data_IF_387792854437
#
_entry.id   IF_387792854437
#
_cell.length_a   1.000
_cell.length_b   1.000
_cell.length_c   1.000
_cell.angle_alpha   90.00
_cell.angle_beta   90.00
_cell.angle_gamma   90.00
#
_symmetry.space_group_name_H-M   'P 1'
#
loop_
_entity.id
_entity.type
_entity.pdbx_description
1 polymer ?
#
# COMPACT_ATOMS: atom_id res chain seq x y z
N UNK A 1 14.92 -26.32 2.34
CA UNK A 1 13.44 -26.15 2.13
C UNK A 1 12.72 -24.27 1.86
N UNK A 2 11.87 -24.13 1.04
CA UNK A 2 11.68 -22.99 0.64
C UNK A 2 10.37 -22.53 1.37
N UNK A 3 10.23 -21.23 1.95
CA UNK A 3 9.44 -20.39 2.72
C UNK A 3 9.14 -19.25 2.30
N UNK A 4 8.08 -18.85 3.47
CA UNK A 4 8.29 -17.03 3.57
C UNK A 4 8.49 -16.92 4.91
N UNK A 5 9.04 -15.74 4.65
CA UNK A 5 9.08 -14.84 5.92
C UNK A 5 7.91 -13.77 6.77
N UNK A 6 7.30 -14.92 7.69
CA UNK A 6 6.10 -14.20 8.28
C UNK A 6 6.52 -13.13 9.70
N UNK A 7 7.48 -13.33 9.91
CA UNK A 7 7.70 -12.44 11.06
C UNK A 7 9.12 -12.36 11.28
N UNK A 8 9.46 -10.64 11.43
CA UNK A 8 11.10 -10.89 11.80
C UNK A 8 11.42 -9.99 13.37
N UNK A 9 11.85 -10.89 14.21
CA UNK A 9 12.01 -10.03 16.00
C UNK A 9 13.27 -10.29 15.87
N UNK A 10 13.84 -9.02 16.19
CA UNK A 10 15.18 -9.12 17.34
C UNK A 10 16.64 -10.27 16.36
N UNK A 11 16.15 -9.93 15.40
CA UNK A 11 17.25 -10.17 14.20
C UNK A 11 16.77 -12.01 14.00
N UNK A 12 15.60 -12.75 14.44
CA UNK A 12 15.16 -13.71 14.36
C UNK A 12 14.03 -13.87 13.03
N UNK A 13 14.36 -14.45 12.44
CA UNK A 13 12.98 -14.69 10.81
C UNK A 13 12.52 -15.78 11.21
N UNK A 14 11.35 -15.64 11.39
CA UNK A 14 10.27 -17.04 11.02
C UNK A 14 9.53 -17.35 9.94
N UNK A 15 10.07 -18.14 9.54
CA UNK A 15 10.19 -18.70 8.17
C UNK A 15 8.74 -19.43 8.06
N UNK A 16 7.99 -19.96 7.35
CA UNK A 16 6.54 -20.75 7.20
C UNK A 16 6.59 -21.38 5.84
N UNK A 17 6.88 -22.81 6.13
CA UNK A 17 7.10 -23.56 5.01
C UNK A 17 5.94 -25.02 5.16
N UNK A 18 5.06 -25.96 4.38
CA UNK A 18 4.44 -26.15 4.72
C UNK A 18 3.44 -26.50 5.30
N UNK A 19 3.03 -25.61 5.90
CA UNK A 19 1.67 -25.04 7.68
C UNK A 19 3.06 -25.58 8.90
N UNK A 20 4.01 -25.61 8.46
CA UNK A 20 5.05 -25.60 9.65
C UNK A 20 6.08 -24.09 9.77
N UNK A 21 5.92 -23.54 11.22
CA UNK A 21 6.70 -22.53 11.33
C UNK A 21 8.29 -22.15 11.74
N UNK A 22 9.39 -22.38 10.95
CA UNK A 22 10.55 -22.04 11.40
C UNK A 22 11.39 -20.87 11.87
N UNK A 23 11.67 -20.87 13.55
CA UNK A 23 12.97 -19.69 13.83
C UNK A 23 13.95 -19.86 13.15
N UNK A 24 14.62 -18.78 12.41
CA UNK A 24 15.98 -19.21 11.78
C UNK A 24 16.70 -17.67 11.65
N UNK A 25 18.05 -17.77 11.31
CA UNK A 25 18.86 -16.36 11.06
C UNK A 25 19.39 -16.18 9.74
N UNK A 26 19.59 -14.89 9.15
CA UNK A 26 20.33 -14.72 8.19
C UNK A 26 21.83 -14.64 8.38
N UNK A 27 22.17 -15.51 7.71
CA UNK A 27 23.74 -15.55 7.47
C UNK A 27 24.40 -14.44 7.57
N UNK A 28 25.74 -14.03 8.31
CA UNK A 28 26.39 -12.92 8.18
C UNK A 28 26.73 -11.89 6.62
N UNK A 29 27.08 -12.77 5.92
CA UNK A 29 26.90 -12.55 4.68
C UNK A 29 26.04 -11.71 3.93
N UNK A 30 24.55 -11.84 4.17
CA UNK A 30 23.61 -10.99 3.65
C UNK A 30 23.59 -9.33 4.12
N UNK A 31 23.98 -9.03 5.45
CA UNK A 31 24.56 -8.05 5.70
C UNK A 31 25.49 -7.42 5.00
N UNK A 32 26.50 -8.14 4.43
CA UNK A 32 27.56 -7.16 3.89
C UNK A 32 27.31 -7.12 2.46
N UNK A 33 26.80 -8.38 1.84
CA UNK A 33 25.65 -7.52 0.65
C UNK A 33 24.51 -6.27 0.04
N UNK A 34 24.18 -6.29 1.45
CA UNK A 34 22.75 -5.26 1.62
C UNK A 34 21.81 -5.74 1.15
N UNK A 35 21.45 -7.01 1.55
CA UNK A 35 20.49 -7.93 1.16
C UNK A 35 19.79 -8.49 2.74
N UNK A 36 19.27 -6.89 3.05
CA UNK A 36 18.15 -7.29 4.39
C UNK A 36 17.38 -8.03 4.32
N UNK A 37 16.68 -8.82 5.23
CA UNK A 37 15.47 -9.74 4.98
C UNK A 37 14.48 -9.16 5.71
N UNK A 38 13.03 -9.04 4.72
CA UNK A 38 11.71 -8.64 5.58
C UNK A 38 10.61 -9.28 5.37
N UNK A 39 9.77 -9.15 6.35
CA UNK A 39 8.49 -9.70 6.09
C UNK A 39 8.04 -9.59 4.96
N UNK A 40 7.78 -11.12 4.23
CA UNK A 40 7.29 -11.18 3.07
C UNK A 40 8.39 -12.04 1.82
N UNK A 41 9.55 -11.63 2.36
CA UNK A 41 10.51 -12.60 1.41
C UNK A 41 9.89 -13.77 1.00
N UNK A 42 10.09 -14.57 0.10
CA UNK A 42 10.41 -15.96 -0.44
C UNK A 42 11.90 -16.39 0.10
N UNK A 43 12.27 -17.68 0.61
CA UNK A 43 13.60 -17.77 1.26
C UNK A 43 14.18 -19.07 0.69
N UNK A 44 14.59 -19.40 0.51
CA UNK A 44 15.42 -20.79 0.97
C UNK A 44 16.08 -20.71 2.19
N UNK A 45 15.52 -22.14 2.78
CA UNK A 45 16.12 -22.25 4.44
C UNK A 45 16.87 -22.99 4.84
N UNK A 46 17.58 -23.62 5.45
CA UNK A 46 17.89 -24.68 6.16
C UNK A 46 17.27 -24.71 7.77
N UNK A 47 16.36 -25.72 8.20
CA UNK A 47 15.99 -26.27 9.55
C UNK A 47 16.65 -27.78 9.80
N UNK A 48 17.83 -27.98 10.84
CA UNK A 48 18.17 -29.46 11.10
C UNK A 48 17.51 -29.98 12.39
N UNK A 49 17.10 -31.10 12.44
CA UNK A 49 16.35 -31.30 13.96
C UNK A 49 17.94 -30.90 15.35
N UNK A 50 17.15 -30.09 16.08
CA UNK A 50 17.84 -29.45 17.04
C UNK A 50 19.04 -28.56 16.92
N UNK A 51 19.10 -27.92 15.28
CA UNK A 51 19.82 -26.50 15.08
C UNK A 51 18.94 -25.01 14.80
N UNK A 52 19.12 -23.94 14.77
CA UNK A 52 18.89 -22.55 14.47
C UNK A 52 19.14 -22.78 12.94
N UNK A 53 17.29 -22.51 12.50
CA UNK A 53 17.63 -22.62 10.79
C UNK A 53 18.49 -20.97 10.53
N UNK A 54 18.77 -21.12 9.32
CA UNK A 54 19.61 -20.41 8.70
C UNK A 54 18.74 -20.01 6.83
N UNK A 55 18.89 -18.46 6.87
CA UNK A 55 18.12 -18.22 5.73
C UNK A 55 19.47 -18.11 4.62
N UNK A 56 19.73 -18.73 3.76
CA UNK A 56 20.57 -19.38 2.50
C UNK A 56 20.44 -18.44 1.48
N UNK A 57 19.00 -18.10 0.75
CA UNK A 57 18.49 -17.32 -0.01
C UNK A 57 17.64 -16.58 0.16
N UNK A 58 17.51 -15.03 -0.66
CA UNK A 58 16.07 -14.45 -0.65
C UNK A 58 15.81 -14.37 -2.29
N UNK A 59 15.29 -14.48 -2.37
CA UNK A 59 14.43 -14.29 -4.03
C UNK A 59 14.34 -12.91 -4.13
N UNK A 60 13.89 -12.93 -5.46
CA UNK A 60 13.55 -11.52 -6.25
C UNK A 60 12.45 -10.91 -5.48
N UNK A 61 12.04 -9.66 -5.41
CA UNK A 61 10.80 -8.68 -4.99
C UNK A 61 10.41 -8.50 -6.02
N UNK A 62 8.55 -8.67 -5.91
CA UNK A 62 7.83 -8.16 -6.73
C UNK A 62 7.34 -6.60 -6.17
N UNK A 63 7.37 -6.05 -5.32
CA UNK A 63 7.40 -4.97 -4.59
C UNK A 63 7.63 -4.72 -3.18
N UNK A 64 7.75 -3.21 -2.89
CA UNK A 64 8.30 -3.12 -1.35
C UNK A 64 7.93 -2.01 -1.22
N UNK A 65 6.90 -2.05 0.11
CA UNK A 65 6.77 -0.95 1.33
C UNK A 65 8.11 -0.26 2.12
N UNK A 66 8.16 0.90 2.34
CA UNK A 66 9.25 1.71 3.32
C UNK A 66 9.05 1.35 4.64
N UNK A 67 7.69 1.81 4.88
CA UNK A 67 7.17 1.93 6.25
C UNK A 67 6.14 1.81 6.27
N UNK A 68 5.32 0.41 6.75
CA UNK A 68 6.81 -0.63 7.44
C UNK A 68 6.95 -1.18 6.39
N UNK A 69 8.37 -1.60 6.52
CA UNK A 69 9.42 -2.12 5.53
C UNK A 69 8.52 -3.93 5.50
N UNK A 70 7.78 -4.27 4.63
CA UNK A 70 6.95 -5.49 3.89
C UNK A 70 6.90 -5.51 2.37
N UNK A 71 7.23 -7.01 2.04
CA UNK A 71 7.62 -6.74 0.64
C UNK A 71 6.95 -8.42 -0.19
N UNK A 72 6.77 -8.02 -1.49
CA UNK A 72 5.95 -9.52 -2.09
C UNK A 72 4.34 -8.90 -1.59
N UNK A 73 3.47 -7.81 -1.74
CA UNK A 73 2.39 -7.75 -1.23
C UNK A 73 1.80 -7.99 -2.38
N UNK A 74 0.14 -8.70 -2.60
CA UNK A 74 -0.93 -8.73 -3.51
C UNK A 74 -1.26 -7.36 -3.30
N UNK A 75 -1.99 -7.07 -2.41
CA UNK A 75 -3.05 -6.04 -2.58
C UNK A 75 -2.97 -5.19 -1.19
N UNK A 76 -3.47 -3.92 -1.25
CA UNK A 76 -3.82 -3.17 -0.57
C UNK A 76 -4.84 -2.61 -0.24
N UNK A 77 -5.80 -3.09 0.71
CA UNK A 77 -7.23 -2.75 1.26
C UNK A 77 -7.07 -1.05 1.82
N UNK A 78 -7.29 0.16 1.23
CA UNK A 78 -7.57 1.21 1.29
C UNK A 78 -8.62 1.75 2.14
N UNK A 79 -8.74 2.03 2.98
CA UNK A 79 -10.16 2.47 4.10
C UNK A 79 -10.12 3.55 4.17
N UNK A 80 -11.32 4.00 3.63
CA UNK A 80 -12.13 5.19 3.88
C UNK A 80 -13.55 5.79 4.22
N UNK A 81 -13.80 6.23 5.03
CA UNK A 81 -15.38 6.66 5.67
C UNK A 81 -16.14 7.61 4.63
N UNK A 82 -17.47 6.87 4.99
CA UNK A 82 -18.04 8.13 4.06
C UNK A 82 -18.67 9.04 4.64
N UNK A 83 -18.85 8.97 5.94
CA UNK A 83 -18.85 9.78 6.73
C UNK A 83 -17.56 9.89 8.14
N UNK A 84 -17.71 11.29 8.55
CA UNK A 84 -17.09 12.01 9.86
C UNK A 84 -15.61 10.89 9.97
N UNK A 85 -14.74 11.23 9.30
CA UNK A 85 -15.05 12.26 8.04
C UNK A 85 -15.50 11.68 6.41
N UNK A 86 -15.62 13.21 6.06
CA UNK A 86 -16.12 12.54 4.74
C UNK A 86 -15.12 12.26 4.10
N UNK A 87 -15.69 11.55 2.82
CA UNK A 87 -15.34 10.62 1.81
C UNK A 87 -14.52 11.71 1.22
N UNK A 88 -13.16 11.75 0.98
CA UNK A 88 -12.45 11.98 0.44
C UNK A 88 -11.83 11.68 -0.71
N UNK A 89 -11.97 12.16 -2.45
CA UNK A 89 -11.46 11.19 -3.15
C UNK A 89 -9.89 11.75 -3.42
N UNK A 90 -9.39 12.97 -3.50
CA UNK A 90 -8.46 13.29 -3.39
C UNK A 90 -7.40 12.40 -2.52
N UNK A 91 -7.93 11.95 -1.08
CA UNK A 91 -6.71 11.40 -0.43
C UNK A 91 -7.14 9.98 -0.75
N UNK A 92 -8.29 9.21 -1.50
CA UNK A 92 -7.73 8.02 -1.70
C UNK A 92 -6.92 7.89 -3.56
N UNK A 93 -7.12 9.40 -4.20
CA UNK A 93 -6.11 9.02 -5.19
C UNK A 93 -4.80 8.76 -4.78
N UNK A 94 -4.84 9.58 -3.69
CA UNK A 94 -2.96 9.79 -3.39
C UNK A 94 -2.25 8.12 -2.86
N UNK A 95 -3.23 7.19 -2.29
CA UNK A 95 -3.21 6.08 -2.12
C UNK A 95 -3.05 5.65 -3.17
N UNK A 96 -3.70 5.55 -4.40
CA UNK A 96 -4.13 4.70 -5.25
C UNK A 96 -2.42 4.91 -6.48
N UNK A 97 -2.09 6.52 -6.17
CA UNK A 97 -1.47 6.39 -7.01
C UNK A 97 -0.06 5.57 -6.41
N UNK A 98 0.21 5.76 -5.19
CA UNK A 98 1.03 4.95 -4.48
C UNK A 98 1.58 3.65 -4.78
N UNK A 99 0.34 3.31 -4.59
CA UNK A 99 0.15 1.44 -4.73
C UNK A 99 -0.19 1.11 -6.30
N UNK A 100 -0.47 2.02 -7.36
CA UNK A 100 0.05 1.76 -8.86
C UNK A 100 1.14 2.28 -8.80
N UNK A 101 2.27 2.75 -8.49
CA UNK A 101 3.45 2.61 -8.57
C UNK A 101 4.26 1.61 -8.13
N UNK A 102 3.80 1.28 -7.24
CA UNK A 102 4.47 0.41 -6.35
C UNK A 102 4.20 -1.46 -6.64
N UNK A 103 3.26 -1.61 -8.01
CA UNK A 103 2.46 -2.46 -8.18
C UNK A 103 2.14 -3.42 -7.25
N UNK A 104 1.38 -3.05 -6.70
CA UNK A 104 0.67 -3.48 -5.61
C UNK A 104 -1.10 -3.35 -6.10
N UNK A 105 -1.85 -4.17 -6.17
CA UNK A 105 -3.52 -3.88 -6.62
C UNK A 105 -4.41 -3.45 -5.58
N UNK A 106 -4.95 -2.21 -5.67
CA UNK A 106 -5.70 -1.58 -4.95
C UNK A 106 -7.32 -1.92 -4.32
N UNK A 107 -7.57 -2.60 -3.08
CA UNK A 107 -9.21 -2.58 -2.91
C UNK A 107 -9.77 -1.19 -1.85
N UNK A 108 -10.66 -0.52 -2.19
CA UNK A 108 -10.91 0.57 -1.75
C UNK A 108 -12.29 -0.38 -1.08
N UNK A 109 -12.36 0.22 0.21
CA UNK A 109 -13.10 -0.38 1.36
C UNK A 109 -13.79 0.98 2.08
N UNK A 110 -15.11 1.46 1.52
CA UNK A 110 -15.98 2.15 2.59
C UNK A 110 -16.60 1.71 4.09
N UNK A 111 -16.26 1.93 4.82
CA UNK A 111 -16.64 2.35 6.42
C UNK A 111 -18.10 3.29 6.81
N UNK A 112 -18.44 3.16 7.60
CA UNK A 112 -19.22 4.00 8.02
C UNK A 112 -20.65 4.56 7.30
N UNK A 113 -20.48 3.63 6.23
CA UNK A 113 -22.08 3.41 5.19
C UNK A 113 -23.52 4.07 6.00
N UNK A 114 -23.39 3.04 7.45
CA UNK A 114 -24.47 3.80 8.40
C UNK A 114 -24.98 4.85 8.53
N UNK A 115 -23.80 5.82 8.44
CA UNK A 115 -24.11 7.74 8.45
C UNK A 115 -24.39 8.36 7.52
N UNK A 116 -24.72 7.35 6.12
CA UNK A 116 -25.12 8.55 5.38
C UNK A 116 -26.67 8.32 4.94
N UNK A 117 -27.20 9.23 5.03
CA UNK A 117 -28.37 9.93 5.06
C UNK A 117 -28.58 9.38 3.26
N UNK A 118 -27.98 9.75 2.54
CA UNK A 118 -28.05 10.00 1.25
C UNK A 118 -26.66 9.13 0.65
N UNK A 119 -26.79 8.11 -0.64
CA UNK A 119 -25.92 7.57 -1.09
C UNK A 119 -25.72 7.92 -2.84
N UNK A 120 -26.28 8.35 -3.17
CA UNK A 120 -25.90 8.85 -4.47
C UNK A 120 -24.62 9.70 -4.77
N UNK A 121 -24.08 10.47 -3.90
CA UNK A 121 -23.20 11.09 -4.27
C UNK A 121 -21.69 10.10 -4.71
N UNK A 122 -21.83 9.32 -3.69
CA UNK A 122 -20.64 7.51 -2.93
C UNK A 122 -20.90 6.93 -4.25
N UNK A 123 -22.32 6.24 -5.05
CA UNK A 123 -22.50 5.92 -6.05
C UNK A 123 -21.79 6.08 -7.17
N UNK A 124 -21.55 7.36 -7.65
CA UNK A 124 -21.02 8.33 -8.59
C UNK A 124 -19.30 7.26 -8.47
N UNK A 125 -19.01 7.94 -7.24
CA UNK A 125 -17.29 7.80 -7.18
C UNK A 125 -16.89 6.33 -7.37
N UNK A 126 -17.69 5.47 -6.54
CA UNK A 126 -18.17 3.75 -6.42
C UNK A 126 -17.88 3.68 -8.29
N UNK A 127 -18.87 3.81 -8.65
CA UNK A 127 -19.20 3.45 -10.78
C UNK A 127 -17.62 3.76 -10.94
N UNK A 128 -17.38 5.33 -10.72
CA UNK A 128 -16.20 5.55 -11.47
C UNK A 128 -14.85 4.81 -11.40
N UNK A 129 -14.51 4.59 -9.79
CA UNK A 129 -13.31 3.64 -9.73
C UNK A 129 -13.77 1.69 -9.89
N UNK A 130 -14.81 1.52 -10.16
CA UNK A 130 -14.64 0.27 -10.44
C UNK A 130 -14.76 -0.25 -12.58
N UNK A 131 -15.14 1.91 -13.10
CA UNK A 131 -15.32 1.57 -14.40
C UNK A 131 -13.50 1.75 -14.54
N UNK A 132 -12.72 2.43 -13.87
CA UNK A 132 -10.75 2.26 -14.01
C UNK A 132 -10.96 1.21 -13.66
N UNK A 133 -11.09 0.26 -13.00
CA UNK A 133 -10.81 -1.53 -12.89
C UNK A 133 -10.64 -1.75 -11.00
N UNK A 134 -10.94 -0.72 -10.07
CA UNK A 134 -10.65 -1.31 -8.94
C UNK A 134 -11.71 -1.77 -8.08
N UNK A 135 -11.19 -2.84 -7.15
CA UNK A 135 -12.47 -3.50 -6.49
C UNK A 135 -12.87 -2.18 -5.49
N UNK A 136 -14.10 -2.08 -5.41
CA UNK A 136 -14.95 -0.86 -4.71
C UNK A 136 -16.02 -1.31 -3.54
N UNK A 137 -15.73 -1.70 -2.36
CA UNK A 137 -16.51 -2.45 -1.42
C UNK A 137 -16.69 -1.44 -0.11
N UNK A 138 -18.02 -2.13 0.13
CA UNK A 138 -18.83 -1.09 1.42
C UNK A 138 -19.09 -2.56 2.52
N UNK A 139 -19.03 -3.77 2.12
CA UNK A 139 -19.47 -4.54 2.92
C UNK A 139 -18.08 -5.80 3.44
N UNK A 140 -18.45 -6.18 4.88
CA UNK A 140 -16.96 -6.93 5.22
C UNK A 140 -17.29 -8.26 4.08
N UNK A 141 -18.59 -8.84 4.18
CA UNK A 141 -18.91 -9.43 3.01
C UNK A 141 -18.67 -9.70 1.85
N UNK A 142 -18.38 -8.37 1.05
CA UNK A 142 -17.79 -8.18 -0.05
C UNK A 142 -16.17 -8.37 0.21
N UNK A 143 -15.65 -7.60 0.80
CA UNK A 143 -14.05 -8.19 1.25
C UNK A 143 -13.14 -9.00 1.59
N UNK A 144 -14.00 -10.36 2.42
CA UNK A 144 -13.39 -11.25 2.62
C UNK A 144 -13.23 -12.09 1.69
N UNK A 145 -14.02 -12.21 0.44
CA UNK A 145 -13.52 -13.49 -0.71
C UNK A 145 -12.00 -12.66 -1.20
N UNK A 146 -11.87 -11.39 -1.50
CA UNK A 146 -11.00 -10.62 -2.29
C UNK A 146 -9.37 -10.75 -1.38
N UNK A 147 -9.90 -11.21 0.06
CA UNK A 147 -8.54 -11.41 0.54
C UNK A 147 -7.99 -13.27 0.40
N UNK A 148 -8.67 -14.17 0.16
CA UNK A 148 -8.15 -15.62 0.32
C UNK A 148 -7.02 -15.40 -0.94
N UNK A 149 -5.95 -16.13 -0.53
CA UNK A 149 -4.64 -16.39 -0.88
C UNK A 149 -3.87 -15.47 -1.32
N UNK A 150 -4.02 -14.27 -0.92
CA UNK A 150 -3.62 -12.97 -0.89
C UNK A 150 -2.75 -12.69 0.26
N UNK A 151 -1.62 -11.84 -0.02
CA UNK A 151 -0.91 -10.96 1.10
C UNK A 151 -1.44 -9.90 0.87
N UNK A 152 -2.37 -9.26 2.07
CA UNK A 152 -2.83 -7.79 2.40
C UNK A 152 -2.40 -7.10 2.77
N UNK A 153 -2.22 -5.65 2.76
CA UNK A 153 -1.98 -4.90 3.89
C UNK A 153 -3.09 -4.16 3.90
N UNK A 154 -3.49 -3.15 5.00
CA UNK A 154 -4.37 -2.34 5.50
C UNK A 154 -3.95 -0.91 5.42
N UNK A 155 -4.66 -0.04 4.75
CA UNK A 155 -3.95 1.49 5.41
C UNK A 155 -5.49 2.27 4.90
N UNK A 156 -5.37 3.57 5.40
CA UNK A 156 -6.38 4.31 5.44
C UNK A 156 -6.00 5.67 6.75
N UNK A 157 -6.36 6.59 6.44
CA UNK A 157 -6.11 8.05 7.53
C UNK A 157 -6.94 7.41 8.72
N UNK A 158 -6.23 8.18 10.40
CA UNK A 158 -6.65 8.07 11.30
C UNK A 158 -8.34 8.32 11.24
N UNK A 159 -9.72 7.79 11.95
CA UNK A 159 -10.63 7.80 12.64
C UNK A 159 -11.52 7.38 11.82
N UNK A 160 -11.08 6.64 10.68
CA UNK A 160 -11.91 5.98 9.20
C UNK A 160 -12.14 4.38 9.72
N UNK A 161 -12.31 3.99 10.67
CA UNK A 161 -12.96 2.60 11.10
C UNK A 161 -11.82 1.64 10.48
N UNK A 162 -10.47 1.56 10.40
CA UNK A 162 -9.51 0.48 10.27
C UNK A 162 -9.47 -0.57 11.43
N UNK A 163 -9.01 0.22 12.58
CA UNK A 163 -8.86 -1.00 13.82
C UNK A 163 -10.60 -1.64 13.89
N UNK A 164 -11.47 -1.11 13.44
CA UNK A 164 -13.20 -1.54 14.21
C UNK A 164 -13.15 -2.71 12.99
N UNK A 165 -12.78 -2.79 11.33
CA UNK A 165 -13.15 -3.57 10.70
C UNK A 165 -11.90 -4.95 10.94
N UNK A 166 -10.79 -4.27 11.15
CA UNK A 166 -9.84 -5.20 11.48
C UNK A 166 -9.97 -6.26 12.92
N UNK A 167 -11.03 -6.02 13.91
CA UNK A 167 -11.36 -6.89 14.79
C UNK A 167 -12.68 -7.45 14.23
N UNK A 168 -13.41 -6.86 13.06
CA UNK A 168 -14.36 -7.38 12.68
C UNK A 168 -14.41 -9.01 12.08
N UNK A 169 -13.21 -8.66 11.28
CA UNK A 169 -12.51 -9.49 10.09
C UNK A 169 -11.54 -10.61 11.02
N UNK A 170 -10.83 -10.03 12.00
CA UNK A 170 -10.29 -11.02 12.14
C UNK A 170 -10.14 -10.69 13.73
N UNK A 171 -11.01 -11.34 14.30
CA UNK A 171 -10.90 -11.29 16.10
C UNK A 171 -10.25 -12.04 16.81
N UNK A 172 -9.44 -12.86 16.61
CA UNK A 172 -8.76 -13.70 16.86
C UNK A 172 -6.86 -12.60 17.16
N UNK A 173 -6.99 -11.62 16.33
CA UNK A 173 -5.53 -10.94 16.70
C UNK A 173 -5.72 -10.40 17.75
N UNK A 174 -6.31 -10.39 18.97
CA UNK A 174 -6.61 -9.85 20.02
C UNK A 174 -5.61 -7.94 19.79
N UNK A 175 -5.72 -7.94 18.64
CA UNK A 175 -5.02 -6.08 18.48
C UNK A 175 -5.61 -5.43 19.49
N UNK A 176 -4.85 -4.71 20.52
CA UNK A 176 -4.55 -3.63 21.94
C UNK A 176 -5.94 -3.02 21.10
N UNK A 177 -6.97 -2.85 21.65
CA UNK A 177 -8.64 -1.97 21.43
C UNK A 177 -7.88 -1.01 22.44
N UNK A 178 -7.26 -0.86 22.69
CA UNK A 178 -7.02 0.90 24.05
C UNK A 178 -7.73 1.60 22.98
N UNK A 179 -8.94 2.21 23.60
CA UNK A 179 -9.76 3.58 23.67
C UNK A 179 -9.11 4.53 23.09
N UNK A 180 -9.43 5.62 22.38
CA UNK A 180 -8.90 6.71 21.72
C UNK A 180 -7.88 6.42 20.64
N UNK A 181 -7.23 6.18 19.90
CA UNK A 181 -5.80 6.45 19.05
C UNK A 181 -5.67 7.69 19.26
N UNK A 182 -5.99 8.13 20.04
CA UNK A 182 -5.14 9.79 20.80
C UNK A 182 -3.86 9.83 21.69
N UNK A 183 -3.23 8.50 21.32
CA UNK A 183 -1.93 8.74 21.77
C UNK A 183 -0.79 8.65 20.55
N UNK A 184 -1.62 8.41 19.21
CA UNK A 184 -0.71 8.02 18.09
C UNK A 184 -0.34 9.54 17.81
N UNK A 185 -0.48 10.61 18.45
CA UNK A 185 0.26 11.92 18.40
C UNK A 185 0.96 12.22 19.66
N UNK A 186 1.81 11.60 19.77
CA UNK A 186 3.30 12.13 20.25
C UNK A 186 4.19 10.99 20.59
N UNK A 187 4.73 10.46 20.10
CA UNK A 187 6.02 9.45 20.86
C UNK A 187 7.23 8.64 20.13
N UNK A 188 7.74 9.46 18.71
CA UNK A 188 8.62 7.93 17.80
C UNK A 188 8.23 7.50 17.17
N UNK A 189 8.72 7.76 16.32
CA UNK A 189 9.02 6.37 14.98
C UNK A 189 9.42 4.92 15.90
N UNK A 190 8.43 4.03 16.64
CA UNK A 190 8.90 2.87 17.43
C UNK A 190 8.14 2.20 16.14
N UNK A 191 9.11 1.36 15.30
CA UNK A 191 8.77 0.39 14.27
C UNK A 191 8.88 -0.80 15.03
N UNK A 192 7.25 -0.77 15.40
CA UNK A 192 6.17 -2.28 16.10
C UNK A 192 6.55 -3.22 14.78
N UNK A 193 6.90 -4.83 15.70
CA UNK A 193 7.82 -5.79 14.36
C UNK A 193 6.70 -5.95 13.82
N UNK A 194 6.96 -5.79 12.51
CA UNK A 194 6.28 -6.46 11.30
C UNK A 194 5.32 -7.76 11.32
N UNK A 195 4.63 -8.38 11.33
CA UNK A 195 4.62 -9.78 11.35
C UNK A 195 2.90 -9.84 9.87
N UNK A 196 2.91 -11.38 9.86
CA UNK A 196 1.51 -11.78 8.97
C UNK A 196 0.97 -12.70 10.13
N UNK A 197 -0.37 -12.36 9.75
CA UNK A 197 -1.29 -13.09 10.16
C UNK A 197 -2.48 -14.11 9.29
N UNK A 198 -2.54 -14.98 9.91
CA UNK A 198 -3.46 -15.74 8.41
C UNK A 198 -5.05 -15.40 8.85
N UNK A 199 -5.76 -15.24 7.49
CA UNK A 199 -7.15 -14.61 7.50
C UNK A 199 -7.59 -14.98 6.20
N UNK A 200 -8.64 -15.90 6.55
CA UNK A 200 -9.78 -15.89 5.25
C UNK A 200 -8.75 -16.23 4.00
N UNK A 201 -7.87 -17.64 4.40
CA UNK A 201 -6.92 -18.10 3.26
C UNK A 201 -6.13 -17.41 2.68
N UNK A 202 -5.90 -16.15 3.39
CA UNK A 202 -4.85 -15.53 3.29
C UNK A 202 -3.81 -15.05 4.09
N UNK A 203 -3.14 -13.95 3.91
CA UNK A 203 -2.28 -13.21 5.11
C UNK A 203 -2.58 -11.95 4.89
N UNK A 204 -2.81 -11.21 5.95
CA UNK A 204 -2.54 -9.56 6.27
C UNK A 204 -1.44 -9.24 7.59
N UNK A 205 -0.88 -8.47 7.13
CA UNK A 205 0.05 -7.59 7.50
C UNK A 205 -0.43 -6.30 8.57
N UNK A 206 0.33 -6.81 10.23
CA UNK A 206 -0.17 -5.70 10.63
C UNK A 206 1.09 -4.48 10.35
N UNK A 207 0.53 -3.22 10.08
CA UNK A 207 1.00 -2.14 9.58
C UNK A 207 0.06 -0.82 10.44
N UNK A 208 1.07 -0.64 11.15
CA UNK A 208 0.97 0.83 12.36
C UNK A 208 0.45 2.05 11.15
N UNK A 209 -0.39 2.92 11.42
CA UNK A 209 0.39 4.63 10.77
C UNK A 209 0.88 4.19 9.55
N UNK A 210 -0.32 3.62 8.23
CA UNK A 210 0.48 4.68 6.92
C UNK A 210 -0.64 6.20 7.18
N UNK A 211 -0.27 7.08 7.43
CA UNK A 211 -0.67 8.53 8.13
C UNK A 211 0.32 9.10 7.19
N UNK A 212 1.24 8.82 6.64
CA UNK A 212 2.52 9.82 5.90
C UNK A 212 2.06 8.99 4.51
N UNK A 213 1.90 9.47 3.16
CA UNK A 213 2.00 9.30 1.53
C UNK A 213 3.15 10.28 1.83
N UNK A 214 4.37 9.40 1.85
CA UNK A 214 5.57 10.30 1.25
C UNK A 214 5.35 9.47 -0.73
N UNK A 215 5.44 10.96 -0.96
CA UNK A 215 5.26 10.76 -2.30
C UNK A 215 6.73 9.88 -2.42
N UNK A 216 6.38 8.82 -3.62
CA UNK A 216 7.63 8.07 -4.11
C UNK A 216 7.76 8.28 -5.32
N UNK A 217 6.60 8.92 -5.87
CA UNK A 217 6.35 9.52 -7.54
C UNK A 217 7.05 10.38 -7.33
N UNK A 218 7.60 10.90 -8.45
CA UNK A 218 8.95 12.30 -8.23
C UNK A 218 8.54 12.89 -10.16
N UNK A 219 8.45 12.31 -10.69
CA UNK A 219 8.15 12.22 -11.78
C UNK A 219 6.67 12.59 -13.13
N UNK A 220 6.46 13.54 -13.91
CA UNK A 220 5.12 13.62 -14.47
C UNK A 220 4.84 12.00 -15.35
N UNK A 221 5.68 11.38 -15.49
CA UNK A 221 5.86 10.32 -16.42
C UNK A 221 5.11 8.99 -15.16
N UNK A 222 5.96 8.74 -14.29
CA UNK A 222 5.47 7.96 -13.34
C UNK A 222 3.83 8.20 -12.29
N UNK A 223 3.44 9.93 -12.66
CA UNK A 223 2.58 9.90 -12.57
C UNK A 223 0.97 9.75 -13.34
N UNK A 224 1.33 9.67 -14.58
CA UNK A 224 0.78 9.50 -15.63
C UNK A 224 0.30 7.72 -15.79
N UNK A 225 1.40 6.90 -15.39
CA UNK A 225 1.40 5.86 -15.28
C UNK A 225 0.39 5.33 -14.48
N UNK A 226 0.78 6.07 -12.88
CA UNK A 226 -0.10 5.60 -11.65
C UNK A 226 -1.55 6.13 -11.59
N UNK A 227 -2.22 6.97 -12.52
CA UNK A 227 -3.75 6.66 -13.24
C UNK A 227 -4.16 5.64 -14.55
N UNK A 228 -4.49 4.66 -13.66
CA UNK A 228 -4.41 3.60 -15.28
C UNK A 228 -5.38 4.55 -16.22
N UNK A 229 -6.65 4.85 -16.41
CA UNK A 229 -7.51 5.93 -17.12
C UNK A 229 -6.89 7.11 -18.24
N UNK A 230 -6.15 7.64 -17.21
CA UNK A 230 -5.00 8.75 -17.98
C UNK A 230 -4.13 8.13 -18.96
N UNK A 231 -3.34 6.98 -18.46
CA UNK A 231 -2.47 6.22 -18.83
C UNK A 231 -3.00 5.30 -20.19
N UNK A 232 -3.80 5.06 -20.55
CA UNK A 232 -4.45 4.64 -21.21
C UNK A 232 -4.69 5.24 -22.54
N UNK A 233 -5.56 6.57 -22.15
CA UNK A 233 -4.98 7.28 -23.11
C UNK A 233 -4.83 8.45 -23.67
N UNK A 234 -3.94 8.29 -22.84
CA UNK A 234 -2.82 9.12 -23.12
C UNK A 234 -1.00 8.78 -23.79
N UNK A 235 -1.76 7.38 -24.76
CA UNK A 235 -1.16 6.42 -25.71
C UNK A 235 -1.42 7.51 -27.19
N UNK A 236 -2.40 7.93 -27.06
CA UNK A 236 -2.98 8.30 -28.38
C UNK A 236 -2.35 9.98 -28.09
N UNK A 237 -2.01 10.68 -27.35
CA UNK A 237 -1.19 11.71 -27.32
C UNK A 237 -0.16 11.78 -28.58
N UNK A 238 -0.22 12.75 -29.22
CA UNK A 238 0.85 13.23 -30.20
C UNK A 238 2.26 13.34 -29.32
N UNK A 239 2.33 13.97 -28.30
CA UNK A 239 4.02 13.71 -27.35
C UNK A 239 3.57 12.73 -26.71
N UNK A 240 4.79 12.08 -26.62
CA UNK A 240 5.22 10.83 -25.64
C UNK A 240 5.29 11.33 -23.85
N UNK A 241 6.01 12.63 -24.20
CA UNK A 241 5.84 13.54 -22.66
C UNK A 241 5.65 14.33 -22.28
N UNK A 242 3.53 14.50 -23.07
CA UNK A 242 2.48 15.04 -22.96
C UNK A 242 2.19 15.07 -21.24
N UNK A 243 2.08 15.80 -20.33
CA UNK A 243 1.60 15.95 -19.34
C UNK A 243 0.34 16.84 -19.19
N UNK A 244 0.04 16.46 -20.43
CA UNK A 244 -1.56 17.31 -20.39
C UNK A 244 -2.65 18.51 -19.63
N UNK A 245 -0.85 19.02 -19.67
CA UNK A 245 -1.45 20.42 -19.10
C UNK A 245 -1.82 21.33 -20.14
N UNK A 246 -0.20 22.10 -21.08
CA UNK A 246 -0.86 23.01 -22.14
C UNK A 246 -0.36 22.64 -23.28
N UNK A 247 -0.01 21.24 -23.74
CA UNK A 247 0.47 20.04 -24.93
C UNK A 247 -0.77 20.74 -25.74
N UNK A 248 -0.73 20.95 -27.39
CA UNK A 248 -1.23 20.73 -28.47
C UNK A 248 -1.89 19.12 -28.83
N UNK A 249 -2.86 19.06 -29.06
CA UNK A 249 -3.31 18.03 -29.76
C UNK A 249 -3.27 16.86 -28.30
N UNK A 250 -3.59 17.12 -27.27
CA UNK A 250 -3.45 16.26 -26.57
C UNK A 250 -4.86 15.71 -26.23
N UNK A 251 -4.53 13.58 -26.13
CA UNK A 251 -6.08 12.88 -26.21
C UNK A 251 -6.54 13.24 -24.88
N UNK A 252 -6.01 13.25 -23.54
CA UNK A 252 -6.60 13.35 -22.47
C UNK A 252 -7.64 14.36 -22.10
N UNK A 253 -7.38 15.57 -22.56
CA UNK A 253 -8.57 16.90 -22.68
C UNK A 253 -9.45 16.62 -23.31
N UNK A 254 -9.75 16.28 -24.27
CA UNK A 254 -10.83 15.76 -24.85
C UNK A 254 -11.25 14.71 -24.21
N UNK A 255 -11.08 13.47 -23.98
CA UNK A 255 -11.77 12.46 -22.82
C UNK A 255 -12.01 12.73 -21.73
N UNK A 256 -11.73 13.83 -20.77
CA UNK A 256 -12.52 14.66 -19.90
C UNK A 256 -13.42 15.14 -20.47
N UNK A 257 -13.46 15.58 -21.61
CA UNK A 257 -14.63 16.88 -21.75
C UNK A 257 -15.70 15.71 -22.22
N UNK A 258 -15.41 14.49 -22.69
CA UNK A 258 -16.43 13.49 -22.91
C UNK A 258 -17.12 12.38 -21.94
N UNK A 259 -16.47 13.06 -20.37
CA UNK A 259 -16.58 11.87 -19.80
C UNK A 259 -16.18 10.55 -19.51
N UNK A 260 -15.30 10.67 -20.38
CA UNK A 260 -14.30 9.17 -20.36
C UNK A 260 -13.20 8.72 -19.09
N UNK A 261 -13.02 9.79 -18.97
CA UNK A 261 -12.03 10.46 -17.56
C UNK A 261 -12.45 11.31 -16.61
N UNK A 262 -13.43 10.90 -15.72
CA UNK A 262 -14.35 12.04 -14.49
C UNK A 262 -13.44 12.95 -14.14
N UNK A 263 -13.79 14.08 -14.87
CA UNK A 263 -13.11 15.55 -14.01
C UNK A 263 -12.78 15.57 -12.78
N UNK A 264 -12.86 15.11 -11.65
CA UNK A 264 -12.49 15.37 -10.10
C UNK A 264 -10.92 14.47 -10.61
N UNK A 265 -10.93 13.25 -11.07
CA UNK A 265 -9.36 12.18 -11.13
C UNK A 265 -8.35 12.84 -12.36
N UNK A 266 -8.99 13.89 -13.12
CA UNK A 266 -8.13 14.88 -13.46
C UNK A 266 -7.46 16.13 -13.20
N UNK A 267 -8.27 16.62 -11.98
CA UNK A 267 -8.21 17.43 -11.05
C UNK A 267 -7.32 17.17 -10.21
N UNK A 268 -7.42 15.93 -10.04
CA UNK A 268 -6.44 15.55 -9.04
C UNK A 268 -4.90 15.32 -9.41
N UNK A 269 -4.94 14.51 -10.27
CA UNK A 269 -3.99 14.23 -11.46
C UNK A 269 -3.25 15.91 -11.33
N UNK A 270 -3.63 16.78 -12.17
CA UNK A 270 -3.59 18.07 -12.47
C UNK A 270 -2.48 18.81 -11.26
N UNK A 271 -3.44 18.53 -9.87
CA UNK A 271 -3.15 18.61 -8.47
C UNK A 271 -1.43 17.77 -7.42
N UNK A 272 -1.72 17.06 -8.59
CA UNK A 272 -0.45 15.86 -7.88
C UNK A 272 0.83 16.71 -8.88
N UNK A 273 0.55 16.67 -10.24
CA UNK A 273 1.64 17.10 -10.56
C UNK A 273 2.09 18.42 -10.56
N UNK A 274 1.45 19.81 -10.06
CA UNK A 274 1.59 20.46 -9.73
C UNK A 274 2.82 20.24 -8.22
N UNK A 275 2.31 19.60 -7.26
CA UNK A 275 3.00 19.01 -6.30
C UNK A 275 4.38 18.66 -6.18
N UNK A 276 4.78 17.57 -7.25
CA UNK A 276 5.78 16.88 -7.77
C UNK A 276 6.49 18.17 -8.60
N UNK A 277 6.19 19.11 -9.29
CA UNK A 277 6.92 19.75 -9.94
C UNK A 277 7.19 21.23 -9.35
N UNK A 278 6.69 21.54 -7.99
CA UNK A 278 7.16 22.60 -6.83
C UNK A 278 7.41 22.36 -5.68
N UNK A 279 8.07 20.81 -5.32
CA UNK A 279 9.04 19.86 -4.67
C UNK A 279 10.63 20.32 -4.60
N UNK A 280 10.66 21.25 -3.47
CA UNK A 280 11.53 21.95 -3.52
C UNK A 280 12.88 20.12 -3.32
N UNK A 281 14.05 20.36 -3.99
CA UNK A 281 15.04 19.71 -4.05
C UNK A 281 15.45 19.40 -2.70
N UNK A 282 15.42 18.78 -2.14
CA UNK A 282 15.86 17.83 -0.76
C UNK A 282 17.09 17.52 -0.86
N UNK A 283 18.38 18.20 -1.04
CA UNK A 283 19.56 18.06 -1.18
C UNK A 283 19.87 17.01 -0.07
N UNK A 284 20.03 15.39 -0.47
CA UNK A 284 20.67 14.25 0.58
C UNK A 284 21.99 14.75 1.37
N UNK A 285 21.60 15.13 2.26
CA UNK A 285 23.15 15.35 2.76
C UNK A 285 24.06 14.47 2.98
N UNK A 286 24.78 13.95 2.48
CA UNK A 286 25.48 13.10 2.17
C UNK A 286 26.38 13.59 3.54
N UNK A 287 26.85 13.14 4.27
CA UNK A 287 27.37 12.86 5.84
C UNK A 287 28.64 12.00 5.25
N UNK A 288 29.95 13.03 4.65
CA UNK A 288 31.21 12.46 5.05
C UNK A 288 31.64 12.29 5.79
N UNK A 289 31.69 11.03 5.76
CA UNK A 289 32.46 10.39 7.11
C UNK A 289 33.59 10.25 7.11
N UNK A 290 34.46 10.90 8.15
CA UNK A 290 35.77 11.32 7.90
C UNK A 290 36.52 10.06 8.53
N UNK A 291 37.29 9.46 8.07
CA UNK A 291 38.04 8.36 8.58
C UNK A 291 38.56 8.92 9.62
N UNK A 292 38.58 7.83 10.67
CA UNK A 292 39.38 7.76 11.85
C UNK A 292 40.54 7.24 11.31
#
# INVERSE_FOLDING_TARGET
MKGQIIKALAGFYYVESDGQVYQTRARGNFRKKGHTPYVGDWVDFSAEENSEGYILKIHERKNSLVRPPIVNIDQAVVIMSAKEPDFNSNLLDRFLVLLEHKGIHPVVYISKMDLLEDSEELSFFQQTYRAIGYDFVTSKEELLPLLTNKVTVFMGQTGVGKSTLLNKIAPDLNLETGEISDSLGRGRHTTRAVSFYNLNGGKIADTPGFSSLDYEVSTAEDLNQAFPEIAAVSRDCKFRTCTHTHEPSCAVKPAVGEGIIATFRFDNYLQFLSEIENRRETYKKVSKKIPK
#
